data_IF_618530185667
#
_entry.id   IF_618530185667
#
_cell.length_a   1.000
_cell.length_b   1.000
_cell.length_c   1.000
_cell.angle_alpha   90.00
_cell.angle_beta   90.00
_cell.angle_gamma   90.00
#
_symmetry.space_group_name_H-M   'P 1'
#
loop_
_entity.id
_entity.type
_entity.pdbx_description
1 polymer ?
#
# COMPACT_ATOMS: atom_id res chain seq x y z
N UNK A 1 6.00 10.20 -27.67
CA UNK A 1 4.84 11.19 -26.78
C UNK A 1 3.28 10.98 -26.24
N UNK A 2 3.39 11.44 -25.34
CA UNK A 2 1.37 10.44 -24.79
C UNK A 2 0.50 10.70 -25.48
N UNK A 3 -0.28 10.49 -25.60
CA UNK A 3 -1.91 10.84 -26.59
C UNK A 3 -2.49 10.75 -25.39
N UNK A 4 -3.83 11.31 -25.77
CA UNK A 4 -5.09 10.77 -24.60
C UNK A 4 -5.37 9.51 -25.11
N UNK A 5 -6.17 8.52 -24.33
CA UNK A 5 -6.11 7.36 -24.53
C UNK A 5 -4.90 6.45 -24.14
N UNK A 6 -3.47 7.04 -23.70
CA UNK A 6 -2.77 6.21 -23.07
C UNK A 6 -2.68 5.45 -22.00
N UNK A 7 -2.42 4.43 -21.53
CA UNK A 7 -3.32 4.03 -20.31
C UNK A 7 -1.44 3.26 -19.89
N UNK A 8 -1.31 2.62 -19.03
CA UNK A 8 0.17 2.71 -17.83
C UNK A 8 -0.35 1.51 -16.92
N UNK A 9 -0.26 0.49 -16.75
CA UNK A 9 -0.51 -0.77 -16.02
C UNK A 9 0.29 -1.47 -15.16
N UNK A 10 0.38 -1.31 -13.88
CA UNK A 10 1.62 -1.91 -13.06
C UNK A 10 1.15 -2.83 -11.68
N UNK A 11 1.54 -4.04 -11.75
CA UNK A 11 0.63 -4.74 -10.85
C UNK A 11 1.83 -4.56 -10.09
N UNK A 12 0.95 -4.69 -8.40
CA UNK A 12 1.91 -4.51 -7.21
C UNK A 12 1.30 -4.78 -6.05
N UNK A 13 1.95 -5.15 -5.16
CA UNK A 13 1.80 -5.73 -3.98
C UNK A 13 2.54 -5.25 -2.59
N UNK A 14 2.00 -4.86 -1.56
CA UNK A 14 3.05 -5.06 -0.51
C UNK A 14 2.94 -6.12 0.25
N UNK A 15 4.54 -6.50 0.83
CA UNK A 15 4.72 -7.60 1.87
C UNK A 15 3.65 -7.29 3.58
N UNK A 16 3.80 -7.59 3.74
CA UNK A 16 3.93 -8.38 5.62
C UNK A 16 4.46 -6.85 6.45
N UNK A 17 5.62 -7.79 5.61
CA UNK A 17 7.05 -6.93 6.14
C UNK A 17 6.96 -5.40 6.13
N UNK A 18 6.90 -5.32 4.81
CA UNK A 18 6.51 -3.74 4.24
C UNK A 18 5.55 -2.83 5.38
N UNK A 19 4.07 -3.42 5.29
CA UNK A 19 3.47 -2.78 6.73
C UNK A 19 3.57 -2.61 7.69
N UNK A 20 4.49 -4.16 8.45
CA UNK A 20 4.85 -4.02 9.43
C UNK A 20 6.14 -2.58 9.82
N UNK A 21 6.89 -2.81 8.62
CA UNK A 21 8.04 -1.55 8.36
C UNK A 21 7.60 0.05 8.58
N UNK A 22 6.20 0.09 7.72
CA UNK A 22 5.63 1.40 7.79
C UNK A 22 4.95 1.92 8.88
N UNK A 23 3.92 0.90 10.03
CA UNK A 23 3.66 1.32 11.42
C UNK A 23 4.85 1.71 11.96
N UNK A 24 6.35 1.18 12.24
CA UNK A 24 7.44 1.80 12.94
C UNK A 24 7.54 2.98 12.66
N UNK A 25 7.75 3.08 11.38
CA UNK A 25 8.42 3.99 10.87
C UNK A 25 7.56 5.63 10.75
N UNK A 26 6.18 5.55 10.84
CA UNK A 26 5.09 6.40 10.66
C UNK A 26 4.46 6.46 11.85
N UNK A 27 4.22 5.42 12.87
CA UNK A 27 3.98 5.63 14.64
C UNK A 27 2.55 5.30 14.19
N UNK A 28 2.00 4.80 12.71
CA UNK A 28 0.67 4.35 12.86
C UNK A 28 0.85 2.42 13.53
N UNK A 29 0.62 2.38 14.62
CA UNK A 29 0.38 1.28 14.94
C UNK A 29 -0.67 0.57 15.47
N UNK A 30 -1.88 1.26 14.57
CA UNK A 30 -3.06 0.49 14.72
C UNK A 30 -3.04 -1.03 14.72
N UNK A 31 -3.46 -1.94 15.09
CA UNK A 31 -3.15 -3.42 15.55
C UNK A 31 -4.15 -4.04 14.09
N UNK A 32 -5.19 -3.32 13.25
CA UNK A 32 -5.47 -3.93 12.44
C UNK A 32 -4.58 -3.99 10.70
N UNK A 33 -3.40 -3.48 11.41
CA UNK A 33 -2.35 -3.82 10.06
C UNK A 33 -1.26 -4.72 10.41
N UNK A 34 -1.26 -4.79 11.57
CA UNK A 34 -0.04 -5.75 12.23
C UNK A 34 -0.38 -6.93 13.00
N UNK A 35 -1.82 -6.98 13.39
CA UNK A 35 -1.94 -8.42 14.34
C UNK A 35 -2.88 -9.20 13.56
N UNK A 36 -2.66 -10.16 13.83
CA UNK A 36 -3.62 -11.41 12.94
C UNK A 36 -5.21 -11.32 13.75
N UNK A 37 -4.93 -11.39 14.82
CA UNK A 37 -6.16 -12.25 15.48
C UNK A 37 -7.33 -10.43 15.59
N UNK A 38 -6.95 -9.41 15.38
CA UNK A 38 -7.38 -7.78 15.77
C UNK A 38 -8.25 -7.99 14.30
N UNK A 39 -7.30 -8.22 12.94
CA UNK A 39 -7.78 -8.43 11.59
C UNK A 39 -8.75 -9.10 11.25
N UNK A 40 -8.74 -10.70 12.02
CA UNK A 40 -9.79 -11.50 11.70
C UNK A 40 -10.52 -10.96 12.52
N UNK A 41 -10.86 -10.22 13.72
CA UNK A 41 -12.31 -10.00 14.55
C UNK A 41 -12.82 -9.15 13.73
N UNK A 42 -11.63 -8.53 12.88
CA UNK A 42 -11.86 -6.80 12.18
C UNK A 42 -13.38 -7.37 11.09
N UNK A 43 -14.40 -6.41 10.73
CA UNK A 43 -14.91 -6.04 9.40
C UNK A 43 -14.07 -6.77 7.75
N UNK A 44 -12.96 -6.66 8.37
CA UNK A 44 -12.12 -6.95 7.30
C UNK A 44 -12.00 -8.61 7.11
N UNK A 45 -12.13 -9.36 8.39
CA UNK A 45 -11.27 -10.73 8.18
C UNK A 45 -9.91 -10.87 8.22
N UNK A 46 -9.35 -9.84 8.50
CA UNK A 46 -7.35 -9.90 7.72
C UNK A 46 -6.83 -8.81 8.24
N UNK A 47 -5.51 -8.52 8.49
CA UNK A 47 -4.72 -7.55 8.50
C UNK A 47 -5.25 -6.53 7.29
N UNK A 48 -5.21 -5.58 7.16
CA UNK A 48 -5.25 -4.53 6.48
C UNK A 48 -4.30 -4.09 6.29
N UNK A 49 -3.31 -2.94 4.81
CA UNK A 49 -2.46 -1.81 4.96
C UNK A 49 -2.88 -0.99 5.33
N UNK A 50 -1.80 0.32 5.52
CA UNK A 50 -2.47 1.85 6.12
C UNK A 50 -2.47 2.04 5.07
N UNK A 51 -3.69 3.30 5.31
CA UNK A 51 -4.31 3.96 4.09
C UNK A 51 -2.97 5.21 3.36
N UNK A 52 -1.94 5.54 4.09
CA UNK A 52 -1.31 5.99 3.42
C UNK A 52 -0.07 5.10 3.23
N UNK A 53 0.23 4.38 3.59
CA UNK A 53 0.91 3.21 2.94
C UNK A 53 0.19 2.83 1.04
N UNK A 54 -0.90 3.00 1.54
CA UNK A 54 -1.35 3.08 0.22
C UNK A 54 -1.46 4.30 -0.89
N UNK A 55 -1.29 5.49 -0.67
CA UNK A 55 -1.68 6.70 -1.13
C UNK A 55 0.04 6.35 -1.56
N UNK A 56 1.05 5.72 -0.80
CA UNK A 56 2.54 6.02 -1.35
C UNK A 56 2.44 5.47 -2.71
N UNK A 57 2.45 4.66 -3.15
CA UNK A 57 2.19 3.64 -4.32
C UNK A 57 2.21 4.73 -5.25
N UNK A 58 1.58 5.35 -5.43
CA UNK A 58 1.08 6.75 -6.30
C UNK A 58 2.35 7.11 -6.47
N UNK A 59 3.51 7.51 -5.87
CA UNK A 59 4.88 7.95 -6.48
C UNK A 59 5.56 7.13 -7.14
N UNK A 60 5.46 5.23 -6.64
CA UNK A 60 6.10 4.86 -7.56
C UNK A 60 5.86 4.57 -8.94
N UNK A 61 4.53 4.34 -9.24
CA UNK A 61 3.83 4.01 -10.40
C UNK A 61 3.98 5.20 -11.20
N UNK A 62 3.34 6.64 -10.81
CA UNK A 62 3.69 7.53 -11.81
C UNK A 62 4.88 8.27 -12.15
N UNK A 63 5.85 8.41 -11.13
CA UNK A 63 7.11 9.07 -11.20
C UNK A 63 7.76 7.46 -12.70
N UNK A 64 7.79 6.08 -11.84
CA UNK A 64 8.19 5.15 -12.53
C UNK A 64 7.75 4.97 -14.19
N UNK A 65 6.41 5.66 -14.54
CA UNK A 65 5.79 5.94 -15.86
C UNK A 65 6.76 6.85 -16.51
N UNK A 66 6.66 8.25 -15.95
CA UNK A 66 7.63 9.26 -16.33
C UNK A 66 9.12 8.99 -16.64
N UNK A 67 9.74 8.31 -16.35
CA UNK A 67 10.82 8.28 -16.05
C UNK A 67 11.44 6.85 -17.18
N UNK A 68 10.83 6.28 -18.03
CA UNK A 68 10.84 5.58 -19.04
C UNK A 68 10.24 5.45 -20.38
#
# INVERSE_FOLDING_TARGET
MLKIGDKFEHEYSYTQEQVNLYAEVSGDTNPLHTNQEAGKNSIFGRCIIHGFLGASVFTKIFWGFMVC
#
